data_IF_296331269217
#
_entry.id   IF_296331269217
#
_cell.length_a   1.000
_cell.length_b   1.000
_cell.length_c   1.000
_cell.angle_alpha   90.00
_cell.angle_beta   90.00
_cell.angle_gamma   90.00
#
_symmetry.space_group_name_H-M   'P 1'
#
loop_
_entity.id
_entity.type
_entity.pdbx_description
1 polymer ?
2 non-polymer ?
3 water ?
#
# COMPACT_ATOMS: atom_id res chain seq x y z
N UNK A 3 15.06 7.14 19.00
CA UNK A 3 15.27 7.77 17.65
C UNK A 3 14.26 8.88 17.44
N UNK A 4 14.69 9.96 16.77
CA UNK A 4 13.75 11.07 16.61
C UNK A 4 12.55 10.68 15.80
N UNK A 5 11.42 11.27 16.17
CA UNK A 5 10.18 10.97 15.44
C UNK A 5 10.29 11.37 13.97
N UNK A 6 9.79 10.50 13.07
CA UNK A 6 9.62 10.88 11.67
C UNK A 6 8.14 11.26 11.60
N UNK A 7 7.88 12.56 11.57
CA UNK A 7 6.50 13.07 11.74
C UNK A 7 5.64 12.60 10.58
N UNK A 8 6.24 12.51 9.39
CA UNK A 8 5.44 12.11 8.21
C UNK A 8 5.11 10.61 8.19
N UNK A 9 6.03 9.76 8.57
CA UNK A 9 5.69 8.32 8.77
C UNK A 9 4.53 8.24 9.76
N UNK A 10 4.61 8.96 10.89
CA UNK A 10 3.53 8.92 11.86
C UNK A 10 2.23 9.32 11.24
N UNK A 11 2.23 10.39 10.48
CA UNK A 11 0.95 10.87 9.88
C UNK A 11 0.43 9.84 8.90
N UNK A 12 1.30 9.24 8.10
CA UNK A 12 0.85 8.21 7.16
C UNK A 12 0.25 6.98 7.89
N UNK A 13 0.92 6.57 8.96
CA UNK A 13 0.39 5.43 9.71
C UNK A 13 -0.94 5.81 10.34
N UNK A 14 -1.04 7.02 10.87
CA UNK A 14 -2.35 7.40 11.46
C UNK A 14 -3.45 7.46 10.41
N UNK A 15 -3.12 7.97 9.22
CA UNK A 15 -4.08 8.07 8.13
C UNK A 15 -4.59 6.64 7.79
N UNK A 16 -3.65 5.70 7.68
CA UNK A 16 -4.02 4.36 7.23
C UNK A 16 -4.84 3.67 8.32
N UNK A 17 -4.48 3.88 9.59
CA UNK A 17 -5.22 3.23 10.72
C UNK A 17 -6.62 3.86 10.81
N UNK A 18 -6.71 5.17 10.65
CA UNK A 18 -8.07 5.82 10.65
C UNK A 18 -8.92 5.27 9.54
N UNK A 19 -8.30 4.99 8.39
CA UNK A 19 -9.04 4.41 7.27
C UNK A 19 -9.53 2.99 7.57
N UNK A 20 -8.63 2.15 8.14
CA UNK A 20 -9.02 0.78 8.47
C UNK A 20 -10.14 0.78 9.50
N UNK A 21 -10.06 1.72 10.44
CA UNK A 21 -11.06 1.74 11.57
C UNK A 21 -12.38 2.33 11.11
N UNK A 22 -12.36 3.36 10.29
CA UNK A 22 -13.60 4.06 9.84
C UNK A 22 -14.18 3.52 8.56
N UNK A 23 -13.38 2.87 7.72
CA UNK A 23 -13.78 2.50 6.38
C UNK A 23 -13.98 3.63 5.39
N UNK A 24 -13.59 4.85 5.79
CA UNK A 24 -13.88 6.03 5.01
C UNK A 24 -12.81 6.33 3.94
N UNK A 25 -13.03 5.81 2.74
CA UNK A 25 -12.06 6.00 1.66
C UNK A 25 -11.89 7.43 1.25
N UNK A 26 -12.98 8.22 1.20
CA UNK A 26 -12.86 9.63 0.88
C UNK A 26 -12.02 10.41 1.91
N UNK A 27 -12.25 10.12 3.20
CA UNK A 27 -11.47 10.80 4.25
C UNK A 27 -9.97 10.49 4.01
N UNK A 28 -9.69 9.23 3.71
CA UNK A 28 -8.25 8.83 3.53
C UNK A 28 -7.62 9.61 2.38
N UNK A 29 -8.35 9.66 1.24
CA UNK A 29 -7.86 10.39 0.05
C UNK A 29 -7.68 11.89 0.35
N UNK A 30 -8.68 12.49 0.99
CA UNK A 30 -8.62 13.91 1.35
C UNK A 30 -7.41 14.17 2.28
N UNK A 31 -7.27 13.35 3.33
CA UNK A 31 -6.17 13.58 4.27
C UNK A 31 -4.84 13.40 3.56
N UNK A 32 -4.74 12.43 2.64
CA UNK A 32 -3.42 12.27 1.95
C UNK A 32 -3.12 13.54 1.16
N UNK A 33 -4.09 14.04 0.42
CA UNK A 33 -3.88 15.29 -0.35
C UNK A 33 -3.46 16.47 0.56
N UNK A 34 -4.13 16.62 1.70
CA UNK A 34 -3.80 17.66 2.65
C UNK A 34 -2.38 17.54 3.21
N UNK A 35 -1.84 16.33 3.25
CA UNK A 35 -0.44 16.23 3.68
C UNK A 35 0.53 16.86 2.69
N UNK A 36 0.18 16.88 1.42
CA UNK A 36 0.98 17.58 0.41
C UNK A 36 2.38 16.97 0.32
N UNK A 37 2.42 15.65 0.15
CA UNK A 37 3.71 14.92 0.12
C UNK A 37 3.87 13.97 -1.07
N UNK A 38 3.67 14.49 -2.26
CA UNK A 38 3.59 13.62 -3.45
C UNK A 38 4.89 12.84 -3.71
N UNK A 39 6.02 13.38 -3.27
CA UNK A 39 7.31 12.61 -3.39
C UNK A 39 7.56 11.61 -2.29
N UNK A 40 6.61 11.41 -1.40
CA UNK A 40 6.71 10.41 -0.36
C UNK A 40 5.50 9.45 -0.45
N UNK A 41 4.75 9.48 -1.56
CA UNK A 41 3.67 8.51 -1.69
C UNK A 41 4.12 7.04 -1.72
N UNK A 42 5.40 6.85 -2.09
CA UNK A 42 5.92 5.49 -2.02
C UNK A 42 5.85 4.92 -0.58
N UNK A 43 5.94 5.81 0.45
CA UNK A 43 5.83 5.40 1.86
C UNK A 43 4.39 5.06 2.21
N UNK A 44 3.44 5.80 1.61
CA UNK A 44 1.98 5.46 1.81
C UNK A 44 1.75 4.02 1.26
N UNK A 45 2.25 3.73 0.04
CA UNK A 45 2.10 2.40 -0.59
C UNK A 45 2.77 1.36 0.29
N UNK A 46 4.03 1.62 0.69
CA UNK A 46 4.78 0.70 1.50
C UNK A 46 4.07 0.34 2.81
N UNK A 47 3.68 1.37 3.57
CA UNK A 47 3.06 1.15 4.87
C UNK A 47 1.70 0.44 4.70
N UNK A 48 0.99 0.81 3.63
CA UNK A 48 -0.34 0.23 3.35
C UNK A 48 -0.19 -1.30 3.14
N UNK A 49 0.81 -1.67 2.32
CA UNK A 49 1.00 -3.06 2.00
C UNK A 49 1.51 -3.83 3.21
N UNK A 50 2.42 -3.22 4.00
CA UNK A 50 2.84 -3.82 5.26
C UNK A 50 1.63 -4.10 6.15
N UNK A 51 0.70 -3.14 6.23
CA UNK A 51 -0.52 -3.33 7.03
C UNK A 51 -1.33 -4.51 6.55
N UNK A 52 -1.41 -4.68 5.24
CA UNK A 52 -2.15 -5.84 4.70
C UNK A 52 -1.44 -7.11 5.18
N UNK A 53 -0.11 -7.16 5.04
CA UNK A 53 0.67 -8.37 5.40
C UNK A 53 0.59 -8.69 6.86
N UNK A 54 0.43 -7.66 7.68
CA UNK A 54 0.38 -7.83 9.15
C UNK A 54 -1.03 -8.06 9.68
N UNK A 55 -2.04 -7.97 8.81
CA UNK A 55 -3.47 -8.06 9.24
C UNK A 55 -3.96 -9.51 9.37
N UNK A 56 -5.21 -9.62 9.84
CA UNK A 56 -5.95 -10.88 9.92
C UNK A 56 -7.29 -10.79 9.18
N UNK A 57 -7.73 -11.91 8.61
CA UNK A 57 -8.97 -11.92 7.83
C UNK A 57 -8.76 -11.21 6.51
N UNK A 58 -9.85 -10.83 5.86
CA UNK A 58 -9.76 -10.30 4.50
C UNK A 58 -10.08 -8.82 4.41
N UNK A 59 -10.45 -8.22 5.56
CA UNK A 59 -10.96 -6.85 5.52
C UNK A 59 -9.86 -5.87 5.14
N UNK A 60 -8.73 -5.92 5.82
CA UNK A 60 -7.67 -4.91 5.49
C UNK A 60 -7.18 -5.09 4.02
N UNK A 61 -7.03 -6.34 3.60
CA UNK A 61 -6.64 -6.60 2.20
C UNK A 61 -7.54 -5.87 1.22
N UNK A 62 -8.87 -6.11 1.30
CA UNK A 62 -9.77 -5.45 0.36
C UNK A 62 -9.77 -3.92 0.52
N UNK A 63 -9.77 -3.46 1.78
CA UNK A 63 -9.84 -2.02 2.00
C UNK A 63 -8.60 -1.32 1.42
N UNK A 64 -7.44 -1.91 1.66
CA UNK A 64 -6.20 -1.29 1.11
C UNK A 64 -6.13 -1.46 -0.42
N UNK A 65 -6.56 -2.62 -0.95
CA UNK A 65 -6.74 -2.70 -2.39
C UNK A 65 -7.57 -1.56 -2.98
N UNK A 66 -8.76 -1.35 -2.41
CA UNK A 66 -9.66 -0.30 -2.92
C UNK A 66 -9.07 1.10 -2.80
N UNK A 67 -8.33 1.31 -1.71
CA UNK A 67 -7.68 2.60 -1.52
C UNK A 67 -6.59 2.84 -2.56
N UNK A 68 -5.68 1.87 -2.73
CA UNK A 68 -4.61 2.06 -3.77
C UNK A 68 -5.25 2.18 -5.18
N UNK A 69 -6.33 1.41 -5.45
CA UNK A 69 -7.07 1.54 -6.73
C UNK A 69 -7.53 2.94 -6.94
N UNK A 70 -8.16 3.53 -5.91
CA UNK A 70 -8.66 4.88 -6.06
C UNK A 70 -7.55 5.90 -6.20
N UNK A 71 -6.49 5.77 -5.41
CA UNK A 71 -5.39 6.67 -5.53
C UNK A 71 -4.67 6.67 -6.90
N UNK A 72 -4.46 5.47 -7.46
CA UNK A 72 -3.92 5.38 -8.77
C UNK A 72 -4.84 6.00 -9.81
N UNK A 73 -6.10 5.53 -9.77
CA UNK A 73 -7.05 5.86 -10.85
C UNK A 73 -7.40 7.36 -10.84
N UNK A 74 -7.28 7.97 -9.68
CA UNK A 74 -7.57 9.41 -9.52
C UNK A 74 -6.39 10.34 -9.80
N UNK A 75 -5.24 9.76 -10.20
CA UNK A 75 -4.02 10.51 -10.52
C UNK A 75 -3.42 11.15 -9.26
N UNK A 76 -3.66 10.53 -8.12
CA UNK A 76 -3.07 11.01 -6.83
C UNK A 76 -1.65 10.50 -6.60
N UNK A 77 -1.35 9.31 -7.10
CA UNK A 77 -0.01 8.76 -6.97
C UNK A 77 0.60 8.58 -8.36
N UNK A 78 1.81 9.10 -8.57
CA UNK A 78 2.52 8.98 -9.83
C UNK A 78 3.07 7.53 -10.01
N UNK A 79 3.38 7.22 -11.26
CA UNK A 79 3.89 5.90 -11.55
C UNK A 79 5.22 5.62 -10.85
N UNK A 80 6.06 6.64 -10.76
CA UNK A 80 7.36 6.45 -10.07
C UNK A 80 7.12 6.11 -8.61
N UNK A 81 6.15 6.79 -7.98
CA UNK A 81 5.93 6.57 -6.55
C UNK A 81 5.27 5.18 -6.30
N UNK A 82 4.37 4.76 -7.23
CA UNK A 82 3.77 3.46 -7.14
C UNK A 82 4.88 2.38 -7.24
N UNK A 83 5.71 2.54 -8.28
CA UNK A 83 6.75 1.53 -8.52
C UNK A 83 7.69 1.46 -7.30
N UNK A 84 8.12 2.61 -6.75
CA UNK A 84 9.04 2.61 -5.64
C UNK A 84 8.41 1.94 -4.38
N UNK A 85 7.12 2.21 -4.17
CA UNK A 85 6.50 1.59 -3.02
C UNK A 85 6.46 0.07 -3.09
N UNK A 86 6.02 -0.47 -4.25
CA UNK A 86 6.02 -1.95 -4.41
C UNK A 86 7.48 -2.50 -4.35
N UNK A 87 8.37 -1.82 -5.04
CA UNK A 87 9.79 -2.31 -5.08
C UNK A 87 10.36 -2.34 -3.67
N UNK A 88 9.97 -1.36 -2.84
CA UNK A 88 10.43 -1.41 -1.45
C UNK A 88 9.94 -2.61 -0.68
N UNK A 89 8.65 -2.94 -0.89
CA UNK A 89 8.09 -4.18 -0.32
C UNK A 89 8.85 -5.42 -0.85
N UNK A 90 9.09 -5.46 -2.17
CA UNK A 90 9.76 -6.62 -2.77
C UNK A 90 11.15 -6.81 -2.13
N UNK A 91 11.80 -5.69 -1.82
CA UNK A 91 13.13 -5.77 -1.21
C UNK A 91 13.10 -6.30 0.22
N UNK A 92 12.10 -5.86 1.00
CA UNK A 92 12.01 -6.16 2.44
C UNK A 92 11.22 -7.44 2.77
N UNK A 93 10.55 -8.03 1.78
CA UNK A 93 9.72 -9.18 2.05
C UNK A 93 10.45 -10.35 2.71
N UNK A 94 11.76 -10.58 2.44
CA UNK A 94 12.34 -11.75 3.13
C UNK A 94 12.25 -11.62 4.65
N UNK A 95 12.45 -10.41 5.16
CA UNK A 95 12.42 -10.17 6.60
C UNK A 95 10.98 -10.04 7.09
N UNK A 96 10.11 -9.40 6.31
CA UNK A 96 8.70 -9.35 6.70
C UNK A 96 8.13 -10.77 6.83
N UNK A 97 8.48 -11.64 5.91
CA UNK A 97 8.06 -13.06 5.88
C UNK A 97 8.60 -13.85 7.08
N UNK A 98 9.81 -13.54 7.53
CA UNK A 98 10.29 -14.19 8.76
C UNK A 98 9.45 -13.75 9.96
N UNK A 99 9.09 -12.46 9.99
CA UNK A 99 8.26 -11.97 11.12
C UNK A 99 6.82 -12.47 11.01
N UNK A 100 6.32 -12.58 9.78
CA UNK A 100 4.92 -12.94 9.52
C UNK A 100 4.92 -14.03 8.46
N UNK A 101 4.91 -15.31 8.91
CA UNK A 101 4.91 -16.38 7.94
C UNK A 101 3.78 -16.29 6.93
N UNK A 102 4.08 -16.80 5.75
CA UNK A 102 3.18 -16.88 4.62
C UNK A 102 2.91 -15.51 4.00
N UNK A 103 3.76 -14.53 4.34
CA UNK A 103 3.66 -13.21 3.68
C UNK A 103 3.98 -13.24 2.20
N UNK A 104 4.83 -14.15 1.74
CA UNK A 104 5.00 -14.31 0.31
C UNK A 104 3.66 -14.61 -0.40
N UNK A 105 2.85 -15.51 0.18
CA UNK A 105 1.58 -15.85 -0.45
C UNK A 105 0.58 -14.69 -0.40
N UNK A 106 0.51 -14.00 0.74
CA UNK A 106 -0.40 -12.86 0.83
C UNK A 106 0.03 -11.75 -0.15
N UNK A 107 1.33 -11.51 -0.21
CA UNK A 107 1.86 -10.46 -1.08
C UNK A 107 1.50 -10.80 -2.51
N UNK A 108 1.74 -12.07 -2.88
CA UNK A 108 1.39 -12.49 -4.22
C UNK A 108 -0.08 -12.29 -4.58
N UNK A 109 -0.97 -12.70 -3.68
CA UNK A 109 -2.41 -12.47 -3.96
C UNK A 109 -2.71 -10.99 -4.09
N UNK A 110 -2.11 -10.19 -3.21
CA UNK A 110 -2.31 -8.73 -3.29
C UNK A 110 -1.85 -8.14 -4.63
N UNK A 111 -0.61 -8.48 -5.03
CA UNK A 111 -0.06 -8.06 -6.29
C UNK A 111 -0.97 -8.48 -7.50
N UNK A 112 -1.41 -9.73 -7.48
CA UNK A 112 -2.29 -10.26 -8.56
C UNK A 112 -3.61 -9.45 -8.65
N UNK A 113 -4.16 -9.15 -7.46
CA UNK A 113 -5.38 -8.34 -7.44
C UNK A 113 -5.16 -6.92 -7.89
N UNK A 114 -4.01 -6.34 -7.51
CA UNK A 114 -3.69 -5.02 -8.02
C UNK A 114 -3.56 -5.00 -9.54
N UNK A 115 -2.91 -6.04 -10.06
CA UNK A 115 -2.74 -6.16 -11.48
C UNK A 115 -4.13 -6.28 -12.20
N UNK A 116 -4.96 -7.11 -11.60
CA UNK A 116 -6.29 -7.33 -12.16
C UNK A 116 -7.14 -6.06 -12.11
N UNK A 117 -6.81 -5.18 -11.17
CA UNK A 117 -7.50 -3.90 -11.03
C UNK A 117 -6.99 -2.79 -11.97
N UNK A 118 -5.93 -3.07 -12.73
CA UNK A 118 -5.41 -2.16 -13.69
C UNK A 118 -4.41 -1.13 -13.19
N UNK A 119 -3.92 -1.32 -11.94
CA UNK A 119 -3.16 -0.26 -11.29
C UNK A 119 -1.62 -0.43 -11.19
N UNK A 120 -1.11 -1.58 -11.67
CA UNK A 120 0.34 -1.73 -11.80
C UNK A 120 0.66 -2.38 -13.12
N UNK A 121 1.84 -2.06 -13.62
CA UNK A 121 2.28 -2.63 -14.88
C UNK A 121 2.48 -4.11 -14.75
N UNK A 122 2.44 -4.80 -15.90
CA UNK A 122 2.77 -6.23 -15.89
C UNK A 122 4.23 -6.47 -15.44
N UNK A 123 5.10 -5.55 -15.82
CA UNK A 123 6.50 -5.60 -15.32
C UNK A 123 6.57 -5.63 -13.79
N UNK A 124 5.87 -4.69 -13.15
CA UNK A 124 5.92 -4.58 -11.72
C UNK A 124 5.30 -5.79 -11.08
N UNK A 125 4.19 -6.31 -11.66
CA UNK A 125 3.61 -7.55 -11.22
C UNK A 125 4.68 -8.69 -11.25
N UNK A 126 5.26 -8.82 -12.44
CA UNK A 126 6.25 -9.88 -12.68
C UNK A 126 7.46 -9.84 -11.73
N UNK A 127 7.82 -8.65 -11.26
CA UNK A 127 8.94 -8.48 -10.37
C UNK A 127 8.68 -8.99 -8.96
N UNK A 128 7.42 -9.26 -8.64
CA UNK A 128 7.11 -9.78 -7.32
C UNK A 128 7.90 -11.04 -7.02
N UNK A 129 8.74 -11.02 -5.96
CA UNK A 129 9.60 -12.20 -5.66
C UNK A 129 8.86 -13.46 -5.27
N UNK A 130 7.57 -13.41 -4.93
CA UNK A 130 6.82 -14.61 -4.64
C UNK A 130 6.74 -15.50 -5.88
N UNK A 131 6.84 -14.90 -7.07
CA UNK A 131 6.64 -15.63 -8.35
C UNK A 131 7.85 -16.49 -8.75
X LIG B 1 -15.93 11.47 8.91
X LIG B 1 -15.66 12.85 9.12
X LIG B 1 -15.16 10.52 9.82
X LIG B 1 -13.93 11.03 10.32
X LIG B 1 -14.93 9.24 9.05
X LIG B 1 -16.14 8.78 8.43
#
# INVERSE_FOLDING_TARGET
GQQPVNHLVKEIDMLLKEYLLSGDISEAEHCLKELEVPHFHHELVYEAIVMVLESTGESAFKMILDLLKSLWKSSTITIDQMKRGYERIYNEIPDINLDVPHSYSVLERFVEECFQAGIISKQLRDLCPSRSRGRKRFVSEGDGGRLKPESY
GOL C1 O1 C2 O2 C3 O3
#
